data_IF_474663994981
#
_entry.id   IF_474663994981
#
_cell.length_a   1.000
_cell.length_b   1.000
_cell.length_c   1.000
_cell.angle_alpha   90.00
_cell.angle_beta   90.00
_cell.angle_gamma   90.00
#
_symmetry.space_group_name_H-M   'P 1'
#
loop_
_entity.id
_entity.type
_entity.pdbx_description
1 polymer ?
#
# COMPACT_ATOMS: atom_id res chain seq x y z
N UNK A 1 37.44 -24.93 2.25
CA UNK A 1 37.04 -23.89 1.64
C UNK A 1 35.33 -23.15 1.44
N UNK A 2 34.82 -22.58 2.51
CA UNK A 2 33.55 -22.55 2.61
C UNK A 2 33.20 -21.46 1.51
N UNK A 3 32.46 -22.12 0.08
CA UNK A 3 32.35 -21.43 -0.90
C UNK A 3 30.85 -20.79 -0.66
N UNK A 4 30.74 -19.58 -0.65
CA UNK A 4 29.77 -18.43 -0.10
C UNK A 4 28.51 -18.20 -1.87
N UNK A 5 27.58 -19.06 -1.79
CA UNK A 5 26.51 -19.03 -2.61
C UNK A 5 25.74 -17.73 -2.41
N UNK A 6 25.57 -16.63 -3.30
CA UNK A 6 24.55 -15.57 -3.26
C UNK A 6 23.42 -15.96 -4.43
N UNK A 7 22.58 -16.45 -3.77
CA UNK A 7 21.53 -16.17 -4.89
C UNK A 7 20.21 -15.15 -5.09
N UNK A 8 20.43 -14.59 -6.84
CA UNK A 8 20.03 -13.14 -6.87
C UNK A 8 18.53 -13.93 -7.19
N UNK A 9 18.08 -13.64 -6.54
CA UNK A 9 15.67 -13.97 -7.46
C UNK A 9 15.76 -12.47 -7.85
N UNK A 10 14.97 -12.40 -9.12
CA UNK A 10 14.55 -11.06 -9.92
C UNK A 10 13.66 -11.62 -9.60
N UNK A 11 12.47 -11.32 -8.89
CA UNK A 11 11.01 -10.96 -9.07
C UNK A 11 11.04 -10.29 -9.84
N UNK A 12 10.22 -10.34 -10.93
CA UNK A 12 9.64 -9.22 -11.91
C UNK A 12 8.61 -8.50 -11.01
N UNK A 13 9.37 -7.24 -11.26
CA UNK A 13 8.58 -5.99 -10.35
C UNK A 13 7.48 -5.05 -10.72
N UNK A 14 6.51 -5.91 -10.87
CA UNK A 14 4.91 -6.09 -11.73
C UNK A 14 4.65 -5.60 -9.84
N UNK A 15 4.11 -4.75 -9.44
CA UNK A 15 3.89 -4.03 -8.19
C UNK A 15 2.65 -4.76 -8.25
N UNK A 16 2.52 -6.18 -7.73
CA UNK A 16 1.33 -6.95 -7.87
C UNK A 16 1.24 -6.75 -5.58
N UNK A 17 -0.30 -5.83 -5.69
CA UNK A 17 -0.75 -6.11 -4.37
C UNK A 17 -1.02 -7.48 -3.88
N UNK A 18 -0.80 -7.95 -3.03
CA UNK A 18 -0.82 -9.26 -2.44
C UNK A 18 -3.21 -9.51 -2.06
N UNK A 19 -3.25 -10.78 -3.14
CA UNK A 19 -4.99 -10.94 -2.76
C UNK A 19 -5.33 -10.40 -1.33
N UNK A 20 -5.96 -9.86 -0.64
CA UNK A 20 -6.63 -9.48 0.68
C UNK A 20 -5.92 -8.18 1.04
N UNK A 21 -4.67 -7.99 0.82
CA UNK A 21 -4.18 -6.71 1.15
C UNK A 21 -5.05 -5.76 1.69
N UNK A 22 -5.76 -4.89 0.85
CA UNK A 22 -6.99 -4.14 1.06
C UNK A 22 -7.64 -4.50 2.04
N UNK A 23 -8.31 -5.84 2.30
CA UNK A 23 -9.02 -6.39 3.57
C UNK A 23 -7.72 -5.83 4.85
N UNK A 24 -6.63 -6.61 4.78
CA UNK A 24 -5.84 -6.60 5.22
C UNK A 24 -5.60 -5.31 6.21
N UNK A 25 -5.28 -4.03 5.63
CA UNK A 25 -4.87 -2.69 6.08
C UNK A 25 -6.29 -2.28 6.53
N UNK A 26 -7.17 -2.52 5.82
CA UNK A 26 -8.71 -1.97 6.38
C UNK A 26 -9.00 -2.50 8.00
N UNK A 27 -8.41 -3.60 8.13
CA UNK A 27 -8.87 -3.74 10.07
C UNK A 27 -7.23 -3.56 10.63
N UNK A 28 -6.18 -3.58 10.19
CA UNK A 28 -5.33 -3.25 10.70
C UNK A 28 -5.54 -1.78 11.21
N UNK A 29 -5.36 -0.78 10.48
CA UNK A 29 -5.53 0.61 10.77
C UNK A 29 -7.40 1.06 10.74
N UNK A 30 -7.99 0.46 10.96
CA UNK A 30 -9.71 0.53 11.07
C UNK A 30 -9.48 1.44 9.63
N UNK A 31 -9.43 1.55 8.63
CA UNK A 31 -10.01 2.11 7.76
C UNK A 31 -11.34 1.74 7.33
N UNK A 32 -12.03 3.05 6.57
CA UNK A 32 -13.24 2.36 5.38
C UNK A 32 -12.99 1.61 4.68
N UNK A 33 -13.91 1.13 3.45
CA UNK A 33 -13.47 0.83 2.75
C UNK A 33 -13.10 1.50 1.76
N UNK A 34 -13.46 2.63 1.40
CA UNK A 34 -12.79 3.80 0.57
C UNK A 34 -11.86 4.03 1.11
N UNK A 35 -11.46 4.21 2.03
CA UNK A 35 -9.87 4.71 2.70
C UNK A 35 -9.03 3.81 2.40
N UNK A 36 -9.42 2.11 2.46
CA UNK A 36 -8.10 1.08 2.02
C UNK A 36 -7.72 1.07 0.80
N UNK A 37 -9.17 1.56 -0.23
CA UNK A 37 -9.12 1.54 -1.78
C UNK A 37 -8.42 2.81 -2.09
N UNK A 38 -8.15 3.75 -0.88
CA UNK A 38 -7.17 5.13 -1.63
C UNK A 38 -5.89 4.63 -1.49
N UNK A 39 -5.85 4.00 -0.16
CA UNK A 39 -4.19 3.71 0.23
C UNK A 39 -3.95 2.36 -0.52
N UNK A 40 -4.23 1.53 -1.01
CA UNK A 40 -4.13 -0.08 -1.91
C UNK A 40 -3.62 1.19 -3.09
N UNK A 41 -4.12 2.00 -3.86
CA UNK A 41 -3.88 2.40 -4.69
C UNK A 41 -2.24 3.30 -4.68
N UNK A 42 -2.31 4.35 -3.73
CA UNK A 42 -1.10 4.57 -3.32
C UNK A 42 0.15 4.18 -2.94
N UNK A 43 -0.37 2.85 -3.02
CA UNK A 43 0.87 1.56 -2.51
C UNK A 43 1.26 1.20 -3.80
N UNK A 44 0.24 0.71 -4.86
CA UNK A 44 0.61 0.79 -6.10
C UNK A 44 1.25 1.46 -6.73
N UNK A 45 1.20 2.63 -5.94
CA UNK A 45 2.52 3.68 -7.05
C UNK A 45 1.17 4.72 -8.29
N UNK A 46 0.46 4.64 -7.58
CA UNK A 46 -0.78 5.77 -8.31
C UNK A 46 -0.56 7.11 -7.69
N UNK A 47 -0.56 7.90 -8.12
CA UNK A 47 -0.45 9.39 -7.91
C UNK A 47 -2.22 9.70 -7.51
N UNK A 48 -2.07 10.45 -6.24
CA UNK A 48 -3.80 11.48 -6.01
C UNK A 48 -4.46 11.40 -6.81
N UNK A 49 -4.12 12.50 -8.16
CA UNK A 49 -4.96 12.35 -9.28
C UNK A 49 -5.26 11.38 -10.50
N UNK A 50 -4.23 10.03 -10.28
CA UNK A 50 -4.67 9.36 -10.87
C UNK A 50 -6.32 8.31 -9.92
N UNK A 51 -5.49 8.07 -8.71
CA UNK A 51 -6.74 7.80 -7.62
C UNK A 51 -7.95 8.62 -7.91
N UNK A 52 -7.64 9.91 -7.63
CA UNK A 52 -8.78 10.60 -7.34
C UNK A 52 -10.08 9.94 -9.07
N UNK A 53 -9.40 10.50 -10.04
CA UNK A 53 -10.00 9.95 -11.50
C UNK A 53 -10.74 8.59 -11.63
N UNK A 54 -9.99 7.50 -10.96
CA UNK A 54 -10.70 6.34 -11.02
C UNK A 54 -11.70 6.26 -9.84
N UNK A 55 -12.06 6.67 -8.87
CA UNK A 55 -12.70 7.08 -8.01
C UNK A 55 -13.87 7.76 -8.44
N UNK A 56 -13.36 8.93 -9.61
CA UNK A 56 -14.77 9.27 -10.17
C UNK A 56 -15.44 10.58 -9.25
N UNK A 57 -13.95 10.74 -8.15
CA UNK A 57 -14.14 12.08 -7.28
C UNK A 57 -13.51 13.23 -7.44
N UNK A 58 -13.36 14.48 -6.69
CA UNK A 58 -12.29 15.25 -7.04
C UNK A 58 -10.87 15.19 -6.33
N UNK A 59 -9.67 15.67 -6.95
CA UNK A 59 -8.15 15.83 -6.04
C UNK A 59 -8.41 16.49 -4.68
N UNK A 60 -9.41 17.38 -4.39
CA UNK A 60 -9.81 17.68 -3.06
C UNK A 60 -10.43 17.09 -2.25
N UNK A 61 -11.27 16.12 -2.51
CA UNK A 61 -11.94 14.82 -1.94
C UNK A 61 -11.29 13.73 -1.42
N UNK A 62 -10.11 13.54 -2.49
CA UNK A 62 -9.28 12.41 -2.23
C UNK A 62 -8.17 13.28 -1.69
N UNK A 63 -7.45 14.52 -1.37
CA UNK A 63 -6.73 14.94 -0.25
C UNK A 63 -7.63 14.75 1.10
N UNK A 64 -8.37 14.82 1.69
CA UNK A 64 -9.58 15.00 2.46
C UNK A 64 -9.19 13.39 3.48
N UNK A 65 -9.82 12.03 2.18
CA UNK A 65 -9.35 11.14 2.68
C UNK A 65 -8.20 10.24 3.15
N UNK A 66 -7.05 11.37 2.48
CA UNK A 66 -5.79 11.24 2.57
C UNK A 66 -5.12 11.42 4.02
N UNK A 67 -6.26 12.76 4.45
CA UNK A 67 -5.63 13.30 5.94
C UNK A 67 -6.32 12.52 6.96
N UNK A 68 -7.46 11.55 6.61
CA UNK A 68 -7.93 10.82 7.65
C UNK A 68 -7.12 9.99 7.62
N UNK A 69 -6.65 8.75 6.79
CA UNK A 69 -5.84 7.96 6.60
C UNK A 69 -4.15 8.14 7.35
N UNK A 70 -3.86 9.54 7.32
CA UNK A 70 -2.61 10.08 7.62
C UNK A 70 -2.87 9.53 9.68
N UNK A 71 -4.11 10.58 9.87
CA UNK A 71 -4.70 10.58 11.29
C UNK A 71 -4.49 8.79 11.44
N UNK A 72 -4.81 8.32 10.90
CA UNK A 72 -5.50 6.59 11.20
C UNK A 72 -4.15 5.75 11.51
N UNK A 73 -3.37 5.83 10.36
CA UNK A 73 -2.27 5.07 9.99
C UNK A 73 -1.06 6.11 11.08
N UNK A 74 -0.96 6.82 11.38
CA UNK A 74 -0.26 8.12 12.44
C UNK A 74 0.89 8.66 11.47
N UNK A 75 1.04 8.29 10.23
CA UNK A 75 1.75 8.98 9.10
C UNK A 75 1.39 10.46 9.05
N UNK A 76 2.58 11.24 8.14
CA UNK A 76 2.25 12.67 7.53
C UNK A 76 2.36 12.64 6.11
N UNK A 77 3.14 11.87 5.87
CA UNK A 77 3.42 11.75 3.85
C UNK A 77 3.07 10.75 3.26
N UNK A 78 2.69 10.77 2.34
CA UNK A 78 2.52 9.33 1.48
C UNK A 78 3.26 8.59 1.16
N UNK A 79 4.52 9.20 0.98
CA UNK A 79 5.93 8.39 1.25
C UNK A 79 5.86 7.39 2.13
N UNK A 80 5.60 8.16 3.55
CA UNK A 80 5.60 7.29 4.82
C UNK A 80 4.23 6.46 5.02
N UNK A 81 3.16 6.86 4.27
CA UNK A 81 2.33 5.71 4.67
C UNK A 81 2.20 4.43 3.20
N UNK A 82 3.00 5.26 2.08
CA UNK A 82 3.28 3.82 1.19
C UNK A 82 4.48 2.91 1.62
N UNK A 83 5.27 3.73 2.69
CA UNK A 83 6.14 2.50 3.63
C UNK A 83 5.78 2.16 4.18
N UNK A 84 4.79 2.24 5.42
CA UNK A 84 4.01 2.01 6.41
C UNK A 84 3.10 0.37 5.57
N UNK A 85 3.16 0.75 4.85
CA UNK A 85 1.90 -0.10 3.80
C UNK A 85 2.41 -1.58 3.27
N UNK A 86 3.81 -1.32 2.84
CA UNK A 86 4.29 -2.22 2.20
C UNK A 86 5.26 -3.06 3.63
N UNK A 87 5.24 -2.42 4.73
CA UNK A 87 6.16 -3.40 5.78
C UNK A 87 4.86 -4.32 6.90
N UNK A 88 3.78 -3.85 6.14
CA UNK A 88 2.38 -4.32 6.71
C UNK A 88 2.03 -5.53 5.69
N UNK A 89 2.59 -5.52 4.11
CA UNK A 89 1.95 -6.54 3.85
C UNK A 89 2.46 -7.76 4.00
N UNK A 90 1.52 -8.82 4.46
CA UNK A 90 1.80 -10.35 5.00
C UNK A 90 3.10 -11.04 4.51
N UNK A 91 4.07 -11.42 4.81
CA UNK A 91 5.10 -12.50 3.98
C UNK A 91 4.58 -13.60 3.19
N UNK A 92 3.09 -13.15 2.45
CA UNK A 92 2.73 -14.11 1.14
C UNK A 92 4.09 -14.74 0.58
N UNK A 93 4.63 -15.90 0.61
CA UNK A 93 6.04 -16.33 0.13
C UNK A 93 7.05 -16.74 1.20
N UNK A 94 6.59 -17.15 2.25
CA UNK A 94 7.11 -18.58 2.66
C UNK A 94 6.61 -19.72 3.43
N UNK A 95 6.19 -20.26 2.02
CA UNK A 95 5.68 -21.58 2.26
C UNK A 95 6.48 -22.75 2.63
N UNK A 96 6.28 -23.41 3.80
CA UNK A 96 6.54 -24.45 3.83
C UNK A 96 6.93 -25.92 3.09
#
# INVERSE_FOLDING_TARGET
ASESCAVIMVTEVARRIPDGFETHIRYLFDLTAAEAKLATALASGRSLKETAANSNITVKTCRTYLERIFSKTRTRQQSELVALLKSTEPLSGRGW
#
